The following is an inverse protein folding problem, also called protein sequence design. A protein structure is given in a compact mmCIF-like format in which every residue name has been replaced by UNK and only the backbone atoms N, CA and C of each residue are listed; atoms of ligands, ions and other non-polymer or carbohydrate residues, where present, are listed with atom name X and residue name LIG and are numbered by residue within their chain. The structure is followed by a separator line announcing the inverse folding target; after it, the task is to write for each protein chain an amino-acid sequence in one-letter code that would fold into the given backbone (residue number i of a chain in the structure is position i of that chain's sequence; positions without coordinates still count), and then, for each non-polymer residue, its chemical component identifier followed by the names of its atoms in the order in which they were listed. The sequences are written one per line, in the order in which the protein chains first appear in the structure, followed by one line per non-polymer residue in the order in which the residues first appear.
data_IF_674461429926
#
_entry.id   IF_674461429926
#
_cell.length_a   1.000
_cell.length_b   1.000
_cell.length_c   1.000
_cell.angle_alpha   90.00
_cell.angle_beta   90.00
_cell.angle_gamma   90.00
#
_symmetry.space_group_name_H-M   'P 1'
#
loop_
_entity.id
_entity.type
_entity.pdbx_description
1 polymer ?
#
# COMPACT_ATOMS: atom_id res chain seq x y z
N UNK A 1 0.57 12.16 -14.40
CA UNK A 1 0.64 13.50 -13.38
C UNK A 1 -0.74 13.70 -12.66
N UNK A 2 -1.30 12.80 -11.82
CA UNK A 2 -2.82 13.42 -11.37
C UNK A 2 -2.74 14.40 -10.35
N UNK A 3 -3.78 15.15 -10.44
CA UNK A 3 -3.22 16.97 -9.50
C UNK A 3 -5.05 16.73 -8.57
N UNK A 4 -5.14 17.18 -7.45
CA UNK A 4 -5.87 17.70 -6.80
C UNK A 4 -5.94 18.73 -6.47
N UNK A 5 -7.64 19.21 -6.12
CA UNK A 5 -7.87 20.90 -5.34
C UNK A 5 -7.31 20.42 -3.94
N UNK A 6 -5.93 20.97 -3.66
CA UNK A 6 -5.92 21.85 -1.94
C UNK A 6 -6.68 22.44 -1.22
N UNK A 7 -7.34 24.00 -2.12
CA UNK A 7 -7.94 24.63 -1.65
C UNK A 7 -8.65 25.83 -2.68
N UNK A 8 -10.12 25.08 -2.18
CA UNK A 8 -11.08 25.75 -2.95
C UNK A 8 -11.45 27.13 -2.58
N UNK A 9 -11.97 28.43 -2.96
CA UNK A 9 -12.12 29.76 -2.76
C UNK A 9 -13.27 30.11 -3.72
N UNK A 10 -14.79 30.35 -3.52
CA UNK A 10 -15.86 30.64 -4.05
C UNK A 10 -15.47 32.49 -4.37
N UNK A 11 -14.98 32.21 -5.64
CA UNK A 11 -15.08 33.72 -7.10
C UNK A 11 -15.94 34.00 -7.47
N UNK A 12 -16.58 35.40 -7.26
CA UNK A 12 -18.30 35.81 -7.48
C UNK A 12 -19.26 34.25 -7.96
N UNK A 13 -19.61 33.87 -6.62
CA UNK A 13 -20.41 32.42 -6.73
C UNK A 13 -19.75 31.59 -7.16
N UNK A 14 -18.70 31.59 -8.24
CA UNK A 14 -18.38 29.92 -8.64
C UNK A 14 -17.42 29.45 -7.67
N UNK A 15 -17.04 28.02 -7.58
CA UNK A 15 -16.55 27.06 -7.03
C UNK A 15 -15.08 26.99 -7.70
N UNK A 16 -14.36 27.68 -7.79
CA UNK A 16 -12.59 27.86 -8.18
C UNK A 16 -11.81 27.29 -6.89
N UNK A 17 -10.70 26.18 -7.53
CA UNK A 17 -9.47 25.82 -7.11
C UNK A 17 -8.47 26.67 -7.32
N UNK A 18 -7.61 27.41 -5.85
CA UNK A 18 -6.80 28.28 -6.00
C UNK A 18 -4.98 27.27 -5.07
N UNK A 19 -5.39 26.34 -5.43
CA UNK A 19 -4.29 25.80 -4.84
C UNK A 19 -4.51 24.18 -5.07
N UNK A 20 -3.19 23.79 -6.15
CA UNK A 20 -3.51 22.50 -6.72
C UNK A 20 -2.15 21.77 -6.05
N UNK A 21 -2.85 20.60 -5.25
CA UNK A 21 -1.34 19.60 -5.47
C UNK A 21 -1.37 18.52 -5.87
N UNK A 22 -0.12 17.83 -6.22
CA UNK A 22 0.17 16.62 -7.01
C UNK A 22 -0.45 15.63 -6.05
N UNK A 23 -0.92 14.72 -6.61
CA UNK A 23 -1.83 13.55 -5.95
C UNK A 23 -0.56 12.25 -5.89
N UNK A 24 -0.02 12.46 -4.64
CA UNK A 24 0.65 11.47 -4.56
C UNK A 24 0.40 10.25 -4.08
N UNK A 25 0.70 8.96 -4.68
CA UNK A 25 0.21 7.77 -4.79
C UNK A 25 1.12 7.08 -3.63
N UNK A 26 0.51 5.99 -2.89
CA UNK A 26 1.36 4.95 -2.25
C UNK A 26 3.03 4.66 -3.05
N UNK A 27 2.38 4.73 -4.20
CA UNK A 27 4.17 4.63 -4.92
C UNK A 27 4.92 5.57 -5.30
N UNK A 28 4.08 6.71 -5.32
CA UNK A 28 5.41 7.62 -5.17
C UNK A 28 5.99 8.22 -3.80
N UNK A 29 5.13 7.73 -2.81
CA UNK A 29 6.05 7.59 -1.15
C UNK A 29 6.96 7.03 -1.09
N UNK A 30 7.25 5.97 -1.64
CA UNK A 30 7.83 4.99 -1.48
C UNK A 30 9.09 4.86 -2.63
N UNK A 31 8.86 6.21 -3.45
CA UNK A 31 9.80 6.51 -4.99
C UNK A 31 9.89 4.69 -5.61
N UNK A 32 8.54 3.80 -6.07
CA UNK A 32 8.87 2.88 -6.41
C UNK A 32 7.90 2.78 -7.58
N UNK A 33 8.16 2.07 -8.47
CA UNK A 33 6.94 1.76 -10.00
C UNK A 33 6.00 0.68 -9.42
N UNK A 34 4.85 0.80 -10.33
CA UNK A 34 3.45 -0.26 -10.16
C UNK A 34 4.66 -2.06 -9.93
N UNK A 35 5.22 -1.46 -11.04
CA UNK A 35 5.88 -3.43 -11.24
C UNK A 35 6.82 -3.43 -10.01
N UNK A 36 7.52 -2.84 -9.58
CA UNK A 36 8.57 -2.80 -7.87
C UNK A 36 7.14 -3.62 -6.84
N UNK A 37 6.26 -2.46 -6.62
CA UNK A 37 5.18 -2.63 -5.94
C UNK A 37 4.53 -3.80 -5.89
N UNK A 38 4.44 -4.79 -6.86
CA UNK A 38 4.22 -6.06 -7.29
C UNK A 38 4.76 -6.91 -6.66
N UNK A 39 5.85 -6.46 -6.88
CA UNK A 39 7.22 -8.09 -6.76
C UNK A 39 7.26 -7.84 -5.13
N UNK A 40 7.37 -6.73 -4.62
CA UNK A 40 7.47 -6.41 -3.45
C UNK A 40 6.53 -7.45 -2.62
N UNK A 41 5.12 -6.96 -2.99
CA UNK A 41 4.06 -7.60 -2.48
C UNK A 41 4.28 -9.34 -2.51
N UNK A 42 4.49 -9.38 -3.24
CA UNK A 42 4.61 -11.15 -3.97
C UNK A 42 6.34 -11.85 -3.28
N UNK A 43 6.79 -11.26 -2.71
CA UNK A 43 8.18 -11.46 -2.10
C UNK A 43 7.47 -11.36 -0.68
N UNK A 44 6.82 -10.21 0.01
CA UNK A 44 6.26 -10.37 1.50
C UNK A 44 4.97 -11.71 1.82
N UNK A 45 4.56 -12.11 0.89
CA UNK A 45 3.61 -12.91 0.72
C UNK A 45 4.36 -14.32 1.32
N UNK A 46 5.04 -14.63 0.13
CA UNK A 46 6.21 -15.98 0.30
C UNK A 46 6.26 -15.74 2.02
N UNK A 47 6.75 -14.74 2.36
CA UNK A 47 7.48 -14.83 3.53
C UNK A 47 6.41 -15.30 4.61
N UNK A 48 4.98 -14.37 4.61
CA UNK A 48 4.00 -14.63 5.53
C UNK A 48 3.90 -16.35 5.28
N UNK A 49 3.13 -16.59 3.91
CA UNK A 49 3.36 -18.30 3.73
C UNK A 49 4.02 -19.19 4.59
N UNK A 50 5.01 -18.89 4.50
CA UNK A 50 6.43 -19.56 4.58
C UNK A 50 6.16 -19.76 6.77
N UNK A 51 6.23 -18.55 6.95
CA UNK A 51 5.90 -18.14 8.63
C UNK A 51 4.78 -18.79 9.12
N UNK A 52 3.82 -18.96 8.54
CA UNK A 52 2.52 -19.80 8.60
C UNK A 52 2.31 -21.06 9.12
N UNK A 53 3.55 -21.71 7.65
CA UNK A 53 3.54 -23.39 7.37
C UNK A 53 4.51 -23.64 8.27
N UNK A 54 5.51 -23.16 9.02
CA UNK A 54 6.41 -23.42 9.70
C UNK A 54 5.83 -23.21 11.53
N UNK A 55 4.79 -22.48 11.75
CA UNK A 55 4.22 -22.19 12.75
C UNK A 55 2.58 -23.11 12.82
N UNK A 56 2.25 -23.66 11.87
CA UNK A 56 0.99 -24.66 11.75
C UNK A 56 2.03 -26.40 12.06
N UNK A 57 3.54 -26.19 11.16
CA UNK A 57 3.80 -27.86 11.39
C UNK A 57 4.66 -27.76 12.84
N UNK A 58 5.18 -26.56 13.41
CA UNK A 58 5.10 -26.97 14.88
C UNK A 58 3.98 -27.48 15.47
N UNK A 59 3.05 -26.74 15.93
CA UNK A 59 1.78 -26.98 16.57
C UNK A 59 1.05 -28.66 16.02
N UNK A 60 1.89 -29.02 14.81
CA UNK A 60 1.41 -30.83 14.71
C UNK A 60 2.41 -31.06 15.31
N UNK A 61 4.21 -31.08 15.38
CA UNK A 61 4.86 -31.70 15.97
C UNK A 61 4.48 -31.67 17.54
N UNK A 62 4.20 -30.86 18.24
CA UNK A 62 4.17 -30.89 19.80
C UNK A 62 2.56 -31.76 19.80
N UNK A 63 1.70 -31.69 18.89
CA UNK A 63 0.22 -32.95 19.07
C UNK A 63 0.89 -34.04 19.12
N UNK A 64 2.06 -34.49 18.38
CA UNK A 64 2.60 -35.61 17.97
C UNK A 64 3.38 -36.54 18.91
N UNK A 65 3.98 -35.52 20.00
CA UNK A 65 5.00 -36.19 20.62
C UNK A 65 3.75 -36.33 22.39
N UNK A 66 2.43 -35.97 22.74
CA UNK A 66 1.62 -36.79 23.28
C UNK A 66 1.20 -37.93 22.69
#
# INVERSE_FOLDING_TARGET
MAYVCEQLQIIDGVQTCVLWAEQVGINDMFGITTAQAAQIGLASALVIVVAAVFNKLGQIGDKSHD
#
